data_IF_565685107023
#
_entry.id   IF_565685107023
#
_cell.length_a   1.000
_cell.length_b   1.000
_cell.length_c   1.000
_cell.angle_alpha   90.00
_cell.angle_beta   90.00
_cell.angle_gamma   90.00
#
_symmetry.space_group_name_H-M   'P 1'
#
loop_
_entity.id
_entity.type
_entity.pdbx_description
1 polymer ?
#
# COMPACT_ATOMS: atom_id res chain seq x y z
N UNK A 1 -23.33 17.67 -11.45
CA UNK A 1 -22.30 18.24 -12.51
C UNK A 1 -20.96 18.41 -11.54
N UNK A 2 -21.30 18.10 -10.05
CA UNK A 2 -19.73 18.35 -9.61
C UNK A 2 -18.93 17.22 -9.63
N UNK A 3 -19.21 15.77 -9.90
CA UNK A 3 -18.43 14.81 -9.88
C UNK A 3 -16.38 15.07 -10.85
N UNK A 4 -17.14 15.38 -12.42
CA UNK A 4 -16.28 15.64 -13.31
C UNK A 4 -15.23 17.04 -12.49
N UNK A 5 -15.63 18.18 -12.05
CA UNK A 5 -14.75 19.20 -11.47
C UNK A 5 -14.16 18.75 -10.60
N UNK A 6 -14.50 18.04 -9.23
CA UNK A 6 -13.65 17.25 -8.46
C UNK A 6 -12.69 16.40 -9.43
N UNK A 7 -12.68 15.79 -10.31
CA UNK A 7 -11.83 15.11 -10.62
C UNK A 7 -10.59 15.96 -11.63
N UNK A 8 -11.20 16.66 -12.33
CA UNK A 8 -10.24 17.89 -12.87
C UNK A 8 -9.47 18.61 -11.62
N UNK A 9 -10.13 18.83 -10.47
CA UNK A 9 -9.36 19.49 -9.58
C UNK A 9 -8.40 18.56 -9.02
N UNK A 10 -8.60 17.77 -8.80
CA UNK A 10 -7.34 16.37 -8.60
C UNK A 10 -6.31 16.19 -9.26
N UNK A 11 -6.87 16.13 -9.89
CA UNK A 11 -5.42 15.77 -11.81
C UNK A 11 -4.79 17.03 -11.50
N UNK A 12 -5.66 18.23 -11.78
CA UNK A 12 -4.51 19.39 -11.49
C UNK A 12 -3.69 19.84 -10.53
N UNK A 13 -3.96 19.27 -9.24
CA UNK A 13 -3.40 19.45 -8.38
C UNK A 13 -2.17 18.70 -8.00
N UNK A 14 -2.47 17.45 -8.82
CA UNK A 14 -1.32 16.24 -8.66
C UNK A 14 -0.58 16.26 -9.82
N UNK A 15 -0.51 16.97 -10.83
CA UNK A 15 -0.23 17.99 -12.02
C UNK A 15 1.19 18.93 -11.20
N UNK A 16 0.62 19.72 -10.59
CA UNK A 16 1.05 20.91 -10.45
C UNK A 16 2.15 20.77 -9.03
N UNK A 17 1.54 19.45 -8.05
CA UNK A 17 2.34 19.00 -7.11
C UNK A 17 3.69 17.97 -7.50
N UNK A 18 3.30 17.67 -8.58
CA UNK A 18 4.25 16.71 -9.63
C UNK A 18 5.56 17.63 -10.33
N UNK A 19 5.30 18.83 -11.01
CA UNK A 19 5.87 19.97 -11.52
C UNK A 19 6.78 20.70 -10.47
N UNK A 20 6.28 20.77 -9.24
CA UNK A 20 7.13 21.33 -8.07
C UNK A 20 7.68 20.34 -7.65
N UNK A 21 7.94 19.03 -7.81
CA UNK A 21 8.65 18.05 -7.69
C UNK A 21 9.96 18.07 -8.25
N UNK A 22 9.41 17.78 -9.28
CA UNK A 22 10.60 17.98 -10.29
C UNK A 22 11.45 19.49 -10.45
N UNK A 23 10.71 20.15 -10.56
CA UNK A 23 11.47 21.99 -10.74
C UNK A 23 12.54 21.80 -9.37
N UNK A 24 12.30 21.59 -7.83
CA UNK A 24 12.71 21.90 -7.07
C UNK A 24 13.69 20.51 -6.53
N UNK A 25 13.65 19.79 -7.39
CA UNK A 25 14.54 18.31 -6.60
C UNK A 25 13.82 17.86 -5.15
N UNK A 26 12.70 17.92 -4.94
CA UNK A 26 12.45 17.76 -3.67
C UNK A 26 12.22 16.24 -3.49
N UNK A 27 12.48 15.15 -4.49
CA UNK A 27 12.28 13.86 -4.40
C UNK A 27 12.96 13.22 -3.29
N UNK A 28 14.03 13.34 -2.64
CA UNK A 28 14.33 12.81 -1.15
C UNK A 28 13.05 12.81 -0.54
N UNK A 29 13.13 13.87 -0.19
CA UNK A 29 12.04 14.41 1.11
C UNK A 29 10.64 13.95 0.37
N UNK A 30 9.87 13.81 -0.62
CA UNK A 30 8.80 13.33 -1.03
C UNK A 30 9.07 11.43 -0.67
N UNK A 31 10.11 10.84 -1.02
CA UNK A 31 10.68 9.96 -0.84
C UNK A 31 10.02 8.85 0.91
N UNK A 32 10.98 10.01 1.55
CA UNK A 32 10.65 9.42 3.08
C UNK A 32 9.76 9.74 3.43
N UNK A 33 8.39 11.25 2.98
CA UNK A 33 7.23 11.05 3.08
C UNK A 33 6.25 10.38 2.76
N UNK A 34 6.72 9.38 2.11
CA UNK A 34 5.91 8.60 1.08
C UNK A 34 6.14 7.18 1.94
N UNK A 35 7.11 6.98 2.50
CA UNK A 35 7.59 5.35 2.77
C UNK A 35 6.93 6.06 4.82
N UNK A 36 6.68 6.65 5.53
CA UNK A 36 6.35 7.06 6.68
C UNK A 36 4.70 6.81 6.56
N UNK A 37 4.07 7.70 5.57
CA UNK A 37 2.74 7.35 5.06
C UNK A 37 2.31 6.16 4.47
N UNK A 38 3.33 5.25 3.95
CA UNK A 38 2.77 4.05 2.94
C UNK A 38 3.09 3.30 4.59
N UNK A 39 3.44 3.07 5.53
CA UNK A 39 3.86 2.18 6.84
C UNK A 39 2.68 2.81 7.46
N UNK A 40 2.24 3.81 7.37
CA UNK A 40 0.74 4.47 8.46
C UNK A 40 -0.48 3.65 7.43
N UNK A 41 -0.05 3.94 6.54
CA UNK A 41 -1.97 3.49 5.63
C UNK A 41 -1.78 2.11 6.00
N UNK A 42 -0.82 1.12 5.80
CA UNK A 42 -0.46 -0.56 6.38
C UNK A 42 -1.37 -0.89 7.50
N UNK A 43 -0.62 -0.06 8.71
CA UNK A 43 -1.34 -0.15 9.64
C UNK A 43 -2.80 0.01 10.27
N UNK A 44 -3.43 0.91 9.39
CA UNK A 44 -4.61 1.49 9.31
C UNK A 44 -5.67 0.20 8.72
N UNK A 45 -5.34 -0.06 7.56
CA UNK A 45 -6.38 -0.96 6.12
C UNK A 45 -5.77 -2.22 6.94
N UNK A 46 -5.15 -2.51 7.93
CA UNK A 46 -4.78 -4.19 8.55
C UNK A 46 -5.39 -4.08 9.75
N UNK A 47 -6.72 -4.83 10.19
CA UNK A 47 -6.82 -5.42 11.25
C UNK A 47 -5.58 -5.73 12.33
N UNK A 48 -4.74 -6.64 12.00
CA UNK A 48 -3.69 -6.76 13.33
C UNK A 48 -2.59 -7.18 12.33
N UNK A 49 -2.38 -5.88 12.37
CA UNK A 49 -0.62 -5.46 11.51
C UNK A 49 0.52 -6.23 11.81
N UNK A 50 0.81 -7.17 12.80
CA UNK A 50 1.49 -7.60 13.35
C UNK A 50 1.58 -8.86 12.14
N UNK A 51 0.28 -9.31 11.45
CA UNK A 51 0.47 -9.65 10.47
C UNK A 51 0.88 -9.70 9.21
N UNK A 52 0.86 -8.24 8.90
CA UNK A 52 1.56 -7.66 7.67
C UNK A 52 2.97 -8.65 7.05
N UNK A 53 3.61 -8.43 7.74
CA UNK A 53 4.85 -9.30 7.45
C UNK A 53 4.88 -10.89 6.81
N UNK A 54 4.13 -11.29 7.41
CA UNK A 54 3.80 -13.17 7.26
C UNK A 54 3.12 -12.96 5.91
N UNK A 55 1.98 -12.36 5.75
CA UNK A 55 0.95 -12.24 4.51
C UNK A 55 1.90 -11.72 3.29
N UNK A 56 3.40 -10.64 3.87
CA UNK A 56 3.78 -10.93 2.14
C UNK A 56 5.12 -11.34 2.00
N UNK A 57 5.93 -12.19 2.98
CA UNK A 57 7.09 -13.09 3.12
C UNK A 57 6.24 -14.31 2.31
N UNK A 58 5.33 -14.71 2.95
CA UNK A 58 4.77 -16.38 2.82
C UNK A 58 3.78 -16.59 1.98
N UNK A 59 3.55 -17.59 1.06
CA UNK A 59 2.71 -18.14 0.18
C UNK A 59 0.69 -17.64 1.13
N UNK A 60 -0.05 -17.45 -0.17
CA UNK A 60 -1.38 -17.52 0.80
C UNK A 60 -1.53 -18.78 1.79
N UNK A 61 -1.82 -19.73 1.49
CA UNK A 61 -1.77 -21.04 2.33
C UNK A 61 -0.80 -21.12 3.50
N UNK A 62 0.52 -20.68 3.83
CA UNK A 62 1.35 -20.52 4.25
C UNK A 62 1.04 -19.59 5.83
N UNK A 63 0.65 -18.67 5.03
CA UNK A 63 0.03 -17.43 5.58
C UNK A 63 -0.70 -17.82 6.07
N UNK A 64 -2.20 -18.54 6.16
CA UNK A 64 -3.53 -18.72 6.97
C UNK A 64 -2.87 -19.73 7.90
N UNK A 65 -2.22 -20.83 7.55
CA UNK A 65 -1.64 -21.78 8.24
C UNK A 65 -1.60 -20.74 9.83
N UNK A 66 -0.28 -19.82 9.48
CA UNK A 66 0.31 -19.42 10.25
C UNK A 66 -0.15 -18.45 11.81
N UNK A 67 -1.23 -17.69 10.78
CA UNK A 67 -1.97 -16.47 11.53
C UNK A 67 -3.15 -16.25 11.59
N UNK A 68 -3.90 -17.71 11.19
CA UNK A 68 -5.20 -17.83 11.42
C UNK A 68 -5.45 -18.52 13.07
N UNK A 69 -6.44 -17.57 13.78
CA UNK A 69 -7.08 -18.19 14.79
C UNK A 69 -7.58 -20.01 14.90
N UNK A 70 -7.10 -20.17 15.68
CA UNK A 70 -7.53 -21.64 15.85
C UNK A 70 -8.31 -21.68 17.02
N UNK A 71 -9.63 -22.34 17.25
CA UNK A 71 -10.53 -23.00 18.59
C UNK A 71 -9.44 -24.25 19.25
N UNK A 72 -9.88 -24.45 20.73
CA UNK A 72 -9.39 -25.15 21.49
C UNK A 72 -9.23 -26.74 20.59
N UNK A 73 -10.12 -26.81 20.03
CA UNK A 73 -10.35 -28.13 19.05
C UNK A 73 -9.33 -28.43 17.92
N UNK A 74 -8.99 -27.10 17.71
CA UNK A 74 -7.69 -26.91 16.75
C UNK A 74 -8.20 -26.85 15.04
N UNK A 75 -9.55 -26.39 15.16
CA UNK A 75 -10.32 -25.65 14.28
C UNK A 75 -9.99 -24.15 13.75
N UNK A 76 -10.27 -24.08 12.71
CA UNK A 76 -9.59 -22.57 12.27
C UNK A 76 -11.10 -21.76 12.49
N UNK A 77 -11.11 -20.26 12.99
CA UNK A 77 -12.05 -19.59 13.73
C UNK A 77 -12.54 -18.75 12.19
N UNK A 78 -11.65 -18.05 11.37
CA UNK A 78 -11.89 -17.82 10.54
C UNK A 78 -11.96 -18.62 8.91
N UNK A 79 -12.97 -18.48 8.41
CA UNK A 79 -12.95 -18.83 6.97
C UNK A 79 -11.58 -18.45 5.98
N UNK A 80 -10.89 -19.71 5.31
CA UNK A 80 -10.53 -19.29 4.41
C UNK A 80 -10.63 -18.13 3.38
N UNK A 81 -11.56 -18.09 2.75
CA UNK A 81 -11.83 -17.10 1.69
C UNK A 81 -11.88 -15.69 2.43
N UNK A 82 -12.58 -15.65 3.49
CA UNK A 82 -12.38 -14.44 3.93
C UNK A 82 -11.25 -13.67 4.15
N UNK A 83 -9.80 -14.51 4.78
CA UNK A 83 -8.57 -14.30 4.69
C UNK A 83 -8.17 -14.12 3.47
N UNK A 84 -8.54 -15.06 2.02
CA UNK A 84 -7.71 -14.58 1.39
C UNK A 84 -8.57 -13.24 0.43
N UNK A 85 -9.21 -12.71 0.86
CA UNK A 85 -10.00 -11.52 0.33
C UNK A 85 -8.79 -10.47 1.02
N UNK A 86 -8.51 -10.35 2.32
CA UNK A 86 -7.78 -9.50 3.04
C UNK A 86 -6.30 -9.53 2.63
N UNK A 87 -5.83 -10.90 2.25
CA UNK A 87 -4.41 -10.93 2.04
C UNK A 87 -4.22 -10.84 0.32
N UNK A 88 -5.30 -10.59 -0.37
CA UNK A 88 -5.05 -10.27 -1.79
C UNK A 88 -4.82 -8.60 -1.65
N UNK A 89 -6.00 -8.04 -1.06
CA UNK A 89 -6.17 -6.43 -1.00
C UNK A 89 -4.92 -5.92 0.10
N UNK A 90 -4.15 -6.78 0.82
CA UNK A 90 -2.88 -6.18 1.37
C UNK A 90 -2.11 -5.78 0.52
N UNK A 91 -1.90 -7.18 -0.56
CA UNK A 91 -0.55 -7.33 -1.33
C UNK A 91 -1.01 -6.06 -2.80
N UNK A 92 -2.41 -6.34 -2.70
CA UNK A 92 -2.52 -5.14 -3.77
C UNK A 92 -2.33 -4.02 -3.66
N UNK A 93 -2.70 -3.53 -2.07
CA UNK A 93 -1.84 -2.00 -1.95
C UNK A 93 -0.66 -1.86 -1.67
N UNK A 94 0.13 -2.94 -1.17
CA UNK A 94 1.97 -3.25 -1.03
C UNK A 94 2.42 -2.65 -2.61
N UNK A 95 1.81 -3.51 -3.51
CA UNK A 95 2.12 -3.55 -4.92
C UNK A 95 2.13 -2.13 -5.44
N UNK A 96 0.68 -1.69 -5.69
CA UNK A 96 0.67 -0.16 -6.31
C UNK A 96 1.30 0.81 -5.22
N UNK A 97 1.75 0.77 -3.44
CA UNK A 97 2.85 1.86 -3.09
C UNK A 97 4.11 1.55 -4.06
N UNK A 98 3.77 0.21 -4.13
CA UNK A 98 6.17 0.07 -4.53
C UNK A 98 5.69 0.37 -5.98
N UNK A 99 5.11 0.54 -6.47
CA UNK A 99 4.90 1.01 -8.28
C UNK A 99 5.27 2.71 -8.04
N UNK A 100 4.42 3.25 -7.36
CA UNK A 100 4.35 4.43 -7.18
C UNK A 100 5.97 4.81 -7.03
N UNK A 101 6.34 4.01 -5.76
CA UNK A 101 7.77 4.63 -5.09
C UNK A 101 8.72 4.33 -6.06
N UNK A 102 8.56 3.27 -7.09
CA UNK A 102 9.44 2.97 -8.40
C UNK A 102 9.31 3.88 -9.28
N UNK A 103 8.19 4.28 -9.92
CA UNK A 103 7.84 5.47 -10.78
C UNK A 103 8.45 6.74 -10.18
N UNK A 104 8.45 7.31 -8.96
CA UNK A 104 9.12 8.35 -8.33
C UNK A 104 11.18 8.22 -8.43
N UNK A 105 11.30 7.01 -8.08
CA UNK A 105 12.83 7.06 -8.66
C UNK A 105 12.98 6.90 -9.43
N UNK A 106 12.70 6.20 -10.27
CA UNK A 106 12.75 6.36 -11.86
C UNK A 106 12.95 7.89 -12.84
N UNK A 107 12.27 9.09 -12.20
CA UNK A 107 12.12 9.95 -12.80
C UNK A 107 12.80 10.48 -11.70
N UNK A 108 13.39 10.23 -10.86
CA UNK A 108 14.28 11.16 -9.36
C UNK A 108 15.94 11.14 -10.19
N UNK A 109 15.94 9.66 -10.83
CA UNK A 109 16.93 9.24 -11.70
C UNK A 109 17.71 10.06 -13.05
N UNK A 110 16.03 10.26 -13.73
CA UNK A 110 16.56 10.65 -14.90
C UNK A 110 16.64 12.33 -14.73
N UNK A 111 16.16 13.00 -13.50
CA UNK A 111 16.05 14.27 -13.35
C UNK A 111 17.46 14.65 -12.60
N UNK A 112 17.90 13.88 -12.17
CA UNK A 112 19.12 14.23 -11.59
C UNK A 112 20.89 14.12 -12.71
#
# INVERSE_FOLDING_TARGET
MNFLYGLQNIAANISQSAKILIHNQLFTGFIAGFAVSAVMYLFIITENPRHVPTMLLNSKSDSFQKISDRTTEGKFVSSYTAFEKDFNRLRLVVYSLFLVFLTVVSISIAFY
#
